data_IF_563117027015
#
_entry.id   IF_563117027015
#
_cell.length_a   1.000
_cell.length_b   1.000
_cell.length_c   1.000
_cell.angle_alpha   90.00
_cell.angle_beta   90.00
_cell.angle_gamma   90.00
#
_symmetry.space_group_name_H-M   'P 1'
#
loop_
_entity.id
_entity.type
_entity.pdbx_description
1 polymer ?
#
# COMPACT_ATOMS: atom_id res chain seq x y z
N UNK A 1 5.45 28.71 36.31
CA UNK A 1 3.94 28.43 36.38
C UNK A 1 4.06 27.13 35.56
N UNK A 2 3.32 26.15 36.33
CA UNK A 2 3.27 24.75 35.49
C UNK A 2 2.00 24.52 34.57
N UNK A 3 2.63 24.66 33.35
CA UNK A 3 1.41 24.33 32.65
C UNK A 3 1.05 22.60 32.92
N UNK A 4 -0.69 23.20 33.63
CA UNK A 4 -1.13 21.60 33.39
C UNK A 4 -1.40 20.94 32.35
N UNK A 5 -0.40 19.80 31.75
CA UNK A 5 -1.26 19.10 30.52
C UNK A 5 -2.34 18.62 30.86
N UNK A 6 -3.36 18.73 30.05
CA UNK A 6 -5.00 18.53 30.00
C UNK A 6 -4.78 17.10 29.59
N UNK A 7 -4.80 15.78 30.12
CA UNK A 7 -5.02 14.47 29.76
C UNK A 7 -6.56 14.31 28.85
N UNK A 8 -6.89 13.89 27.87
CA UNK A 8 -7.65 13.75 26.92
C UNK A 8 -8.38 12.40 27.43
N UNK A 9 -9.62 11.71 27.67
CA UNK A 9 -9.95 10.15 27.91
C UNK A 9 -10.87 10.25 27.17
N UNK A 10 -10.88 8.86 26.33
CA UNK A 10 -11.74 8.55 25.72
C UNK A 10 -12.72 7.43 26.15
N UNK A 11 -14.23 8.01 26.65
CA UNK A 11 -15.09 6.94 27.27
C UNK A 11 -15.38 5.70 26.53
N UNK A 12 -15.32 4.75 26.89
CA UNK A 12 -15.62 3.43 26.36
C UNK A 12 -16.46 2.64 26.75
N UNK A 13 -17.35 3.92 27.67
CA UNK A 13 -18.75 3.07 28.32
C UNK A 13 -19.30 4.43 28.31
N UNK A 14 -20.95 4.33 28.37
CA UNK A 14 -22.03 5.40 29.13
C UNK A 14 -21.91 5.76 30.55
N UNK A 15 -21.44 6.92 30.85
CA UNK A 15 -21.39 7.72 32.28
C UNK A 15 -21.70 8.45 32.61
N UNK A 16 -22.81 9.25 33.27
CA UNK A 16 -23.39 9.87 33.46
C UNK A 16 -23.90 10.92 32.23
N UNK A 17 -23.50 12.13 32.62
CA UNK A 17 -24.01 12.83 31.32
C UNK A 17 -23.18 12.44 29.36
N UNK A 18 -22.65 11.92 29.75
CA UNK A 18 -21.81 11.32 28.63
C UNK A 18 -21.45 10.12 27.64
N UNK A 19 -22.02 10.21 26.63
CA UNK A 19 -21.64 8.93 26.14
C UNK A 19 -20.36 7.63 25.59
N UNK A 20 -20.58 6.49 25.20
CA UNK A 20 -19.50 5.58 25.16
C UNK A 20 -19.39 6.78 23.54
N UNK A 21 -17.46 6.86 23.26
CA UNK A 21 -17.31 7.50 22.46
C UNK A 21 -16.55 8.94 22.92
N UNK A 22 -17.46 9.46 23.57
CA UNK A 22 -17.61 11.08 24.12
C UNK A 22 -15.45 11.11 24.56
N UNK A 23 -15.18 12.68 24.24
CA UNK A 23 -14.13 12.66 24.74
C UNK A 23 -14.00 13.26 26.01
N UNK A 24 -13.21 13.39 27.08
CA UNK A 24 -13.45 14.33 28.41
C UNK A 24 -11.72 14.62 28.67
N UNK A 25 -11.99 15.88 28.79
CA UNK A 25 -10.26 16.04 28.99
C UNK A 25 -10.53 17.31 30.07
N UNK A 26 -9.29 16.73 31.12
CA UNK A 26 -8.90 17.37 32.41
C UNK A 26 -7.83 17.26 32.76
N UNK A 27 -7.72 17.43 34.04
CA UNK A 27 -6.30 17.78 34.62
C UNK A 27 -5.90 15.68 35.26
N UNK A 28 -6.93 15.56 35.40
CA UNK A 28 -7.09 14.01 36.63
C UNK A 28 -8.44 13.60 35.94
N UNK A 29 -8.72 12.04 36.20
CA UNK A 29 -9.73 11.53 35.53
C UNK A 29 -10.59 11.35 37.02
N UNK A 30 -11.87 11.93 37.05
CA UNK A 30 -12.90 11.70 37.60
C UNK A 30 -12.95 10.33 38.11
N UNK A 31 -13.26 10.26 39.37
CA UNK A 31 -13.65 8.60 39.82
C UNK A 31 -15.17 7.89 38.92
N UNK A 32 -15.48 8.66 38.66
CA UNK A 32 -17.17 8.51 37.87
C UNK A 32 -17.17 7.93 36.82
N UNK A 33 -15.56 8.12 36.37
CA UNK A 33 -15.23 7.32 34.98
C UNK A 33 -14.44 6.64 35.15
N UNK A 34 -13.28 6.47 36.14
CA UNK A 34 -12.81 5.07 36.35
C UNK A 34 -12.93 3.96 35.80
N UNK A 35 -12.05 3.10 35.04
CA UNK A 35 -12.28 1.65 34.20
C UNK A 35 -13.27 2.13 33.63
N UNK A 36 -14.39 3.28 33.02
CA UNK A 36 -15.16 3.69 31.85
C UNK A 36 -14.45 4.51 30.67
N UNK A 37 -13.66 4.98 30.61
CA UNK A 37 -12.58 6.02 29.80
C UNK A 37 -11.27 5.37 29.76
N UNK A 38 -10.46 5.72 28.72
CA UNK A 38 -9.33 5.37 28.56
C UNK A 38 -8.63 6.28 28.08
N UNK A 39 -7.19 6.51 28.64
CA UNK A 39 -6.27 7.71 28.24
C UNK A 39 -6.24 7.87 26.34
N UNK A 40 -6.56 9.07 25.93
CA UNK A 40 -6.26 9.50 24.84
C UNK A 40 -4.80 9.73 24.93
N UNK A 41 -3.87 8.51 24.60
CA UNK A 41 -2.39 9.36 24.08
C UNK A 41 -2.64 10.03 22.83
N UNK A 42 -1.74 10.78 22.64
CA UNK A 42 -1.34 11.10 21.00
C UNK A 42 -0.24 10.41 20.70
N UNK A 43 -0.83 8.92 20.63
CA UNK A 43 0.05 8.18 19.81
C UNK A 43 0.17 8.76 18.06
N UNK A 44 0.79 9.60 18.55
CA UNK A 44 1.13 10.21 16.40
C UNK A 44 1.07 8.18 16.00
N UNK A 45 -0.18 7.69 15.63
CA UNK A 45 -0.07 6.59 14.56
C UNK A 45 1.33 6.94 13.70
N UNK A 46 2.62 7.09 14.02
CA UNK A 46 3.44 6.72 12.60
C UNK A 46 2.90 5.40 11.73
N UNK A 47 1.84 5.88 11.51
CA UNK A 47 1.71 5.28 9.79
C UNK A 47 3.09 4.74 9.21
N UNK A 48 3.95 3.52 9.22
CA UNK A 48 4.79 3.43 8.63
C UNK A 48 3.89 3.41 6.82
N UNK A 49 4.28 4.76 6.52
CA UNK A 49 4.34 5.38 5.17
C UNK A 49 5.45 4.88 4.73
N UNK A 50 5.59 4.10 3.54
CA UNK A 50 6.82 3.74 3.07
C UNK A 50 7.45 4.65 2.69
N UNK A 51 8.79 4.52 2.75
CA UNK A 51 9.90 5.51 2.96
C UNK A 51 9.98 5.88 1.25
N UNK A 52 9.30 7.13 1.27
CA UNK A 52 9.52 7.64 -0.10
C UNK A 52 10.81 7.34 -1.15
N UNK A 53 11.66 7.12 -1.01
CA UNK A 53 12.75 6.40 -1.31
C UNK A 53 12.83 5.36 -1.88
N UNK A 54 11.84 4.04 -0.88
CA UNK A 54 11.73 2.29 -1.03
C UNK A 54 11.05 2.95 -2.63
N UNK A 55 9.65 3.66 -2.30
CA UNK A 55 8.84 3.70 -3.10
C UNK A 55 9.45 3.90 -4.83
N UNK A 56 10.10 5.25 -4.52
CA UNK A 56 10.54 5.90 -5.95
C UNK A 56 11.81 4.26 -6.74
N UNK A 57 12.24 3.73 -5.47
CA UNK A 57 13.29 2.75 -6.37
C UNK A 57 12.14 1.42 -6.49
N UNK A 58 11.06 1.15 -6.74
CA UNK A 58 10.39 0.65 -6.77
C UNK A 58 9.62 0.76 -8.21
N UNK A 59 9.29 1.77 -7.90
CA UNK A 59 8.72 2.78 -9.29
C UNK A 59 9.84 2.37 -10.59
N UNK A 60 10.87 3.24 -10.16
CA UNK A 60 12.36 2.42 -11.36
C UNK A 60 11.92 1.27 -11.75
N UNK A 61 12.75 0.18 -10.73
CA UNK A 61 12.67 -0.59 -11.43
C UNK A 61 11.04 -1.14 -11.88
N UNK A 62 10.21 -0.82 -11.64
CA UNK A 62 8.95 -1.25 -11.94
C UNK A 62 9.16 -0.76 -13.66
N UNK A 63 9.36 -0.09 -13.96
CA UNK A 63 9.79 0.82 -15.20
C UNK A 63 10.69 0.40 -15.99
N UNK A 64 12.10 -0.12 -15.69
CA UNK A 64 12.84 -0.62 -15.90
C UNK A 64 12.29 -2.30 -16.69
N UNK A 65 11.58 -2.95 -16.03
CA UNK A 65 10.59 -4.26 -16.39
C UNK A 65 9.88 -4.47 -16.94
N UNK A 66 8.84 -3.16 -17.19
CA UNK A 66 8.34 -2.73 -18.77
C UNK A 66 8.52 -2.62 -19.76
N UNK A 67 10.02 -1.85 -19.77
CA UNK A 67 10.64 -1.48 -20.81
C UNK A 67 11.07 -3.04 -20.98
N UNK A 68 11.82 -3.93 -20.53
CA UNK A 68 12.19 -5.08 -21.06
C UNK A 68 10.95 -5.79 -21.67
N UNK A 69 10.22 -5.87 -21.01
CA UNK A 69 8.51 -6.77 -21.30
C UNK A 69 7.80 -6.24 -22.96
N UNK A 70 8.37 -4.90 -22.87
CA UNK A 70 8.14 -4.25 -24.03
C UNK A 70 8.81 -4.77 -25.52
N UNK A 71 10.38 -4.82 -24.75
CA UNK A 71 11.57 -5.60 -26.24
C UNK A 71 11.13 -7.01 -26.40
N UNK A 72 10.73 -7.73 -25.43
CA UNK A 72 10.76 -9.18 -25.61
C UNK A 72 9.60 -9.46 -26.28
N UNK A 73 8.35 -8.84 -26.20
CA UNK A 73 7.27 -8.76 -27.18
C UNK A 73 7.48 -8.66 -28.16
N UNK A 74 8.02 -7.37 -28.92
CA UNK A 74 8.54 -6.87 -29.86
C UNK A 74 9.41 -8.08 -30.44
N UNK A 75 10.53 -8.54 -29.81
CA UNK A 75 11.26 -9.71 -30.30
C UNK A 75 10.70 -10.83 -30.70
N UNK A 76 9.56 -11.14 -29.47
CA UNK A 76 8.88 -12.45 -29.61
C UNK A 76 7.70 -12.45 -30.88
N UNK A 77 7.16 -11.45 -31.14
CA UNK A 77 6.91 -10.88 -32.89
C UNK A 77 7.27 -11.02 -33.74
N UNK A 78 8.68 -10.52 -33.69
CA UNK A 78 9.70 -10.80 -34.83
C UNK A 78 9.99 -12.41 -35.11
N UNK A 79 10.08 -12.90 -34.29
CA UNK A 79 10.74 -14.32 -34.35
C UNK A 79 9.32 -15.43 -34.71
N UNK A 80 8.67 -14.64 -34.34
CA UNK A 80 7.06 -15.60 -34.97
C UNK A 80 6.93 -15.21 -36.08
N UNK A 81 6.86 -13.77 -36.88
CA UNK A 81 7.34 -13.57 -38.70
C UNK A 81 8.29 -14.46 -39.20
N UNK A 82 9.15 -14.40 -38.09
CA UNK A 82 10.39 -15.30 -39.17
C UNK A 82 10.54 -16.84 -39.12
N UNK A 83 9.37 -17.42 -38.14
CA UNK A 83 9.43 -18.58 -37.86
C UNK A 83 8.61 -19.10 -39.01
N UNK A 84 7.10 -18.43 -39.31
CA UNK A 84 6.19 -18.73 -40.33
C UNK A 84 6.27 -18.44 -41.73
N UNK A 85 7.31 -17.90 -41.66
CA UNK A 85 8.25 -17.68 -43.38
C UNK A 85 8.83 -18.80 -43.73
N UNK A 86 9.85 -19.10 -42.59
CA UNK A 86 10.48 -20.11 -42.43
C UNK A 86 10.05 -21.67 -43.12
N UNK A 87 8.56 -21.65 -42.12
CA UNK A 87 7.65 -22.72 -42.26
C UNK A 87 7.45 -23.17 -43.88
N UNK A 88 6.71 -21.40 -43.90
CA UNK A 88 6.14 -21.30 -45.67
C UNK A 88 7.23 -21.87 -46.70
N UNK A 89 8.57 -21.51 -46.61
CA UNK A 89 9.41 -22.04 -47.43
C UNK A 89 9.77 -23.51 -47.27
N UNK A 90 10.16 -23.97 -46.19
CA UNK A 90 10.39 -25.61 -46.51
C UNK A 90 8.92 -26.48 -46.99
N UNK A 91 7.68 -25.80 -46.54
CA UNK A 91 6.61 -26.45 -47.37
C UNK A 91 6.73 -26.48 -48.66
N UNK A 92 7.29 -24.85 -49.34
CA UNK A 92 7.45 -25.10 -50.71
C UNK A 92 8.78 -25.87 -51.77
N UNK A 93 9.70 -26.21 -50.61
CA UNK A 93 10.58 -26.57 -50.99
C UNK A 93 10.05 -28.45 -50.91
N UNK A 94 9.68 -28.49 -49.55
CA UNK A 94 9.07 -30.32 -50.03
C UNK A 94 8.34 -30.20 -51.13
N UNK A 95 7.48 -29.43 -51.68
CA UNK A 95 6.40 -29.77 -52.75
C UNK A 95 7.25 -30.15 -54.28
N UNK A 96 8.64 -29.30 -53.99
CA UNK A 96 9.52 -29.50 -55.35
C UNK A 96 9.98 -30.72 -55.46
N UNK A 97 10.04 -31.24 -54.25
CA UNK A 97 11.10 -32.60 -53.97
C UNK A 97 10.27 -33.70 -54.31
N UNK A 98 9.26 -33.38 -53.88
CA UNK A 98 8.10 -34.78 -54.51
C UNK A 98 7.57 -34.64 -56.07
#
# INVERSE_FOLDING_TARGET
>A
MADKKKQKWMLTHDSHELKRGAIFEGNSLPLWLSGKAIPVSEQVLEVATPDSEAVAKLQTELDEANSKVTTLTASNAKLQTELDEAQKQLAELQKKVK
#
